data_IF_418942156706
#
_entry.id   IF_418942156706
#
_cell.length_a   1.000
_cell.length_b   1.000
_cell.length_c   1.000
_cell.angle_alpha   90.00
_cell.angle_beta   90.00
_cell.angle_gamma   90.00
#
_symmetry.space_group_name_H-M   'P 1'
#
loop_
_entity.id
_entity.type
_entity.pdbx_description
1 polymer ?
#
# COMPACT_ATOMS: atom_id res chain seq x y z
N UNK A 1 8.98 -25.43 31.24
CA UNK A 1 10.05 -24.75 30.76
C UNK A 1 9.85 -24.87 29.06
N UNK A 2 9.92 -23.03 29.39
CA UNK A 2 9.93 -22.29 27.98
C UNK A 2 10.76 -22.51 27.23
N UNK A 3 10.88 -23.35 26.00
CA UNK A 3 11.76 -23.11 25.41
C UNK A 3 12.08 -22.29 24.66
N UNK A 4 13.11 -21.08 24.98
CA UNK A 4 13.24 -20.01 24.11
C UNK A 4 13.75 -20.49 22.73
N UNK A 5 13.56 -20.47 21.97
CA UNK A 5 13.99 -20.63 20.06
C UNK A 5 14.96 -19.16 19.82
N UNK A 6 16.39 -20.08 20.28
CA UNK A 6 17.36 -18.51 19.66
C UNK A 6 17.26 -18.21 17.97
N UNK A 7 16.59 -17.08 17.87
CA UNK A 7 16.38 -16.69 16.70
C UNK A 7 17.40 -16.50 16.01
N UNK A 8 17.97 -17.01 14.60
CA UNK A 8 19.25 -16.71 14.28
C UNK A 8 19.63 -15.03 13.82
N UNK A 9 20.77 -14.66 14.12
CA UNK A 9 21.01 -13.14 13.59
C UNK A 9 22.28 -13.26 12.57
N UNK A 10 21.93 -12.51 11.91
CA UNK A 10 22.71 -12.23 11.10
C UNK A 10 23.21 -10.58 10.83
N UNK A 11 24.86 -10.76 11.40
CA UNK A 11 25.73 -9.41 11.54
C UNK A 11 25.96 -8.92 10.37
N UNK A 12 25.12 -7.75 9.81
CA UNK A 12 24.93 -7.40 8.25
C UNK A 12 26.33 -6.27 8.37
N UNK A 13 26.83 -5.97 9.17
CA UNK A 13 28.12 -5.36 9.63
C UNK A 13 29.91 -5.51 8.56
N UNK A 14 29.15 -7.15 9.32
CA UNK A 14 30.35 -8.04 8.39
C UNK A 14 30.07 -8.46 7.19
N UNK A 15 29.28 -8.15 6.19
CA UNK A 15 29.11 -8.39 4.67
C UNK A 15 29.55 -6.76 3.75
N UNK A 16 30.42 -7.56 2.94
CA UNK A 16 30.63 -6.60 1.82
C UNK A 16 29.40 -5.74 1.90
N UNK A 17 29.81 -4.07 1.30
CA UNK A 17 28.47 -3.35 1.37
C UNK A 17 27.71 -4.10 0.14
N UNK A 18 28.28 -4.41 -1.09
CA UNK A 18 27.06 -5.19 -2.50
C UNK A 18 26.55 -6.31 -1.68
N UNK A 19 26.78 -6.91 -1.07
CA UNK A 19 26.47 -8.34 -0.43
C UNK A 19 25.61 -8.27 0.27
N UNK A 20 25.65 -7.12 1.32
CA UNK A 20 24.32 -6.90 2.44
C UNK A 20 23.10 -7.08 2.04
N UNK A 21 22.72 -6.82 1.03
CA UNK A 21 21.15 -7.02 0.40
C UNK A 21 20.74 -8.66 -0.18
N UNK A 22 21.73 -8.73 -1.15
CA UNK A 22 21.41 -10.56 -1.58
C UNK A 22 21.54 -11.25 -0.61
N UNK A 23 22.90 -11.36 0.29
CA UNK A 23 22.54 -12.02 1.44
C UNK A 23 21.38 -12.39 2.60
N UNK A 24 20.97 -10.78 2.84
CA UNK A 24 19.69 -11.04 3.52
C UNK A 24 18.21 -11.61 2.69
N UNK A 25 18.39 -11.50 1.38
CA UNK A 25 17.45 -12.12 0.42
C UNK A 25 17.64 -13.76 0.50
N UNK A 26 18.88 -14.02 0.23
CA UNK A 26 18.48 -15.27 0.26
C UNK A 26 18.27 -16.05 2.00
N UNK A 27 18.76 -15.35 3.04
CA UNK A 27 18.29 -15.98 4.44
C UNK A 27 16.88 -16.02 4.68
N UNK A 28 16.00 -14.41 3.74
CA UNK A 28 15.09 -14.77 3.70
C UNK A 28 13.85 -15.70 3.33
N UNK A 29 15.03 -16.13 1.82
CA UNK A 29 14.18 -16.78 0.86
C UNK A 29 13.85 -17.88 1.20
N UNK A 30 15.38 -18.80 2.34
CA UNK A 30 15.56 -19.90 2.41
C UNK A 30 14.46 -19.93 3.58
N UNK A 31 13.60 -18.93 4.77
CA UNK A 31 13.06 -19.15 5.76
C UNK A 31 11.54 -19.88 5.03
N UNK A 32 10.93 -20.75 6.19
CA UNK A 32 9.54 -20.94 5.99
C UNK A 32 8.29 -20.16 6.53
N UNK A 33 7.48 -20.09 6.13
CA UNK A 33 6.34 -19.35 6.66
C UNK A 33 6.28 -19.62 7.78
N UNK A 34 6.24 -18.15 9.06
CA UNK A 34 6.51 -18.51 10.21
C UNK A 34 7.62 -18.35 10.95
N UNK A 35 8.71 -18.30 10.56
CA UNK A 35 9.93 -17.98 10.65
C UNK A 35 10.45 -16.96 10.45
N UNK A 36 11.59 -16.92 11.64
CA UNK A 36 12.04 -15.19 11.51
C UNK A 36 13.23 -15.17 11.90
N UNK A 37 14.53 -14.14 11.30
CA UNK A 37 15.78 -14.15 11.79
C UNK A 37 15.90 -12.55 12.10
N UNK A 38 17.40 -12.14 13.48
CA UNK A 38 16.99 -10.65 13.45
C UNK A 38 18.42 -10.05 12.34
N UNK A 39 18.44 -9.33 12.11
CA UNK A 39 19.95 -8.11 11.81
C UNK A 39 20.28 -7.64 12.20
N UNK A 40 21.69 -7.34 12.30
CA UNK A 40 22.32 -6.09 13.06
C UNK A 40 23.12 -5.41 12.20
N UNK A 41 22.91 -4.24 12.22
CA UNK A 41 23.24 -3.31 11.25
C UNK A 41 23.90 -2.33 11.98
N UNK A 42 25.10 -1.24 11.31
CA UNK A 42 25.01 0.09 12.04
C UNK A 42 24.35 1.33 11.07
N UNK A 43 23.78 1.46 10.62
CA UNK A 43 22.79 2.51 10.33
C UNK A 43 20.93 1.35 9.91
N UNK A 44 19.96 2.73 10.14
CA UNK A 44 18.80 2.70 9.94
C UNK A 44 18.15 1.70 8.94
N UNK A 45 18.11 0.03 8.16
CA UNK A 45 17.82 -0.26 7.35
C UNK A 45 16.29 -0.06 6.68
N UNK A 46 16.09 0.96 6.60
CA UNK A 46 14.92 1.02 6.06
C UNK A 46 14.97 1.22 4.14
N UNK A 47 16.18 1.86 3.59
CA UNK A 47 16.20 1.19 2.37
C UNK A 47 16.08 -0.17 1.86
N UNK A 48 16.83 -1.10 2.65
CA UNK A 48 16.24 -2.35 2.90
C UNK A 48 15.14 -3.02 2.94
N UNK A 49 14.20 -2.82 3.72
CA UNK A 49 12.88 -2.66 4.02
C UNK A 49 12.15 -2.65 2.79
N UNK A 50 11.93 -1.57 2.19
CA UNK A 50 11.88 -1.07 0.63
C UNK A 50 12.09 -1.60 -0.54
N UNK A 51 13.52 -2.51 -0.20
CA UNK A 51 14.18 -3.34 -1.36
C UNK A 51 13.26 -4.78 -1.24
N UNK A 52 13.43 -5.56 0.03
CA UNK A 52 12.50 -6.44 0.40
C UNK A 52 10.93 -6.32 0.51
N UNK A 53 10.51 -5.46 0.15
CA UNK A 53 9.03 -4.96 -0.05
C UNK A 53 8.79 -5.01 -1.51
N UNK A 54 9.92 -4.54 -1.85
CA UNK A 54 9.29 -4.15 -3.40
C UNK A 54 9.62 -5.42 -4.15
N UNK A 55 11.15 -6.40 -3.60
CA UNK A 55 11.42 -7.58 -4.91
C UNK A 55 10.74 -9.15 -4.60
N UNK A 56 10.15 -8.99 -3.23
CA UNK A 56 9.25 -10.00 -2.25
C UNK A 56 7.69 -10.11 -1.77
N UNK A 57 7.23 -9.04 -2.47
CA UNK A 57 5.95 -8.44 -1.64
C UNK A 57 5.77 -8.32 -0.27
N UNK A 58 4.61 -7.92 0.28
CA UNK A 58 4.17 -7.24 1.43
C UNK A 58 4.06 -9.43 2.24
N UNK A 59 5.13 -9.98 2.15
CA UNK A 59 4.93 -11.37 2.60
C UNK A 59 6.18 -11.56 3.95
N UNK A 60 6.35 -10.45 4.76
CA UNK A 60 6.93 -10.45 5.62
C UNK A 60 6.65 -9.55 7.22
N UNK A 61 7.05 -9.62 8.08
CA UNK A 61 6.68 -8.39 9.26
C UNK A 61 7.99 -8.18 9.52
N UNK A 62 8.34 -6.29 9.71
CA UNK A 62 9.55 -6.08 9.74
C UNK A 62 9.42 -5.54 11.45
N UNK A 63 10.22 -5.58 12.51
CA UNK A 63 10.29 -5.29 13.56
C UNK A 63 11.84 -4.14 14.16
N UNK A 64 11.16 -3.47 14.44
CA UNK A 64 12.73 -2.45 14.99
C UNK A 64 12.62 -3.12 16.73
N UNK A 65 13.38 -4.17 17.06
CA UNK A 65 14.48 -4.46 18.32
C UNK A 65 15.05 -3.13 18.78
N UNK A 66 15.78 -2.84 17.91
CA UNK A 66 17.27 -1.46 18.83
C UNK A 66 17.03 -0.51 17.53
N UNK A 67 16.78 0.22 17.90
CA UNK A 67 16.98 1.90 17.19
C UNK A 67 17.96 2.87 17.26
N UNK A 68 19.19 2.43 16.77
CA UNK A 68 20.56 3.23 16.59
C UNK A 68 20.51 4.25 18.15
N UNK A 69 21.42 5.17 18.26
CA UNK A 69 22.17 5.75 16.92
C UNK A 69 23.67 4.94 16.50
N UNK A 70 23.86 3.58 17.15
CA UNK A 70 24.97 3.29 17.15
C UNK A 70 24.79 1.42 16.23
N UNK A 71 23.84 1.24 16.94
CA UNK A 71 23.77 0.04 16.57
C UNK A 71 21.75 0.10 16.09
N UNK A 72 21.31 -0.84 15.21
CA UNK A 72 20.32 -1.21 14.60
C UNK A 72 19.79 -2.59 14.45
N UNK A 73 18.42 -3.09 15.25
CA UNK A 73 18.50 -4.43 14.86
C UNK A 73 16.90 -4.61 14.65
N UNK A 74 16.57 -5.56 13.69
CA UNK A 74 15.64 -5.79 13.09
C UNK A 74 15.52 -7.00 12.84
N UNK A 75 13.63 -7.68 13.32
CA UNK A 75 13.10 -8.70 13.43
C UNK A 75 12.60 -8.71 12.39
N UNK A 76 13.15 -9.47 11.30
CA UNK A 76 12.33 -10.15 10.18
C UNK A 76 11.78 -11.05 9.71
N UNK A 77 10.43 -11.41 9.96
CA UNK A 77 9.45 -12.83 10.15
C UNK A 77 9.04 -13.05 8.66
N UNK A 78 9.09 -13.87 8.35
CA UNK A 78 8.44 -14.43 6.92
C UNK A 78 6.88 -15.20 7.54
N UNK A 79 6.29 -14.07 6.55
CA UNK A 79 4.32 -14.49 6.74
C UNK A 79 4.03 -16.07 6.44
N UNK A 80 3.19 -17.31 7.06
CA UNK A 80 2.85 -18.07 6.59
C UNK A 80 1.94 -17.73 5.64
N UNK A 81 1.94 -17.98 4.61
CA UNK A 81 0.87 -17.98 3.32
C UNK A 81 -0.47 -18.70 3.84
N UNK A 82 -1.31 -17.97 3.68
CA UNK A 82 -2.92 -18.16 3.90
C UNK A 82 -3.37 -18.78 2.87
N UNK A 83 -3.93 -19.81 3.32
CA UNK A 83 -5.02 -20.94 2.15
C UNK A 83 -6.21 -19.94 2.01
N UNK A 84 -6.92 -18.87 3.18
CA UNK A 84 -7.44 -17.93 3.12
C UNK A 84 -7.50 -17.00 2.32
N UNK A 85 -8.39 -16.64 1.26
CA UNK A 85 -8.91 -15.58 0.90
C UNK A 85 -7.91 -14.05 1.55
N UNK A 86 -7.34 -13.13 0.70
CA UNK A 86 -6.47 -12.26 1.43
C UNK A 86 -8.29 -10.59 1.39
N UNK A 87 -7.58 -9.69 2.24
CA UNK A 87 -8.62 -9.25 2.47
C UNK A 87 -8.95 -7.67 1.11
N UNK A 88 -7.94 -7.92 -0.07
CA UNK A 88 -7.92 -7.36 -1.06
C UNK A 88 -8.52 -8.30 -1.69
N UNK A 89 -8.92 -9.40 -2.32
CA UNK A 89 -9.27 -10.39 -2.54
C UNK A 89 -10.60 -9.72 -2.38
N UNK A 90 -11.10 -10.15 -0.96
CA UNK A 90 -12.78 -9.80 -0.40
C UNK A 90 -12.66 -8.40 -0.74
N UNK A 91 -12.73 -7.36 -1.18
CA UNK A 91 -12.89 -6.12 -1.71
C UNK A 91 -13.16 -5.91 -3.03
N UNK A 92 -12.17 -6.83 -3.78
CA UNK A 92 -12.09 -7.02 -5.70
C UNK A 92 -13.17 -7.92 -5.46
N UNK A 93 -14.08 -8.59 -5.00
CA UNK A 93 -14.92 -9.95 -5.27
C UNK A 93 -16.37 -8.63 -5.06
N UNK A 94 -16.27 -7.86 -3.91
CA UNK A 94 -17.38 -6.68 -3.20
C UNK A 94 -16.76 -5.75 -2.52
N UNK A 95 -16.79 -4.54 -3.45
CA UNK A 95 -16.03 -3.43 -2.81
C UNK A 95 -16.93 -2.46 -1.79
N UNK A 96 -17.83 -3.42 -1.36
CA UNK A 96 -18.71 -2.88 -0.02
C UNK A 96 -18.27 -3.19 1.25
N UNK A 97 -16.80 -4.06 1.31
CA UNK A 97 -16.52 -4.80 2.35
C UNK A 97 -15.03 -3.78 2.59
N UNK A 98 -14.71 -3.03 1.81
CA UNK A 98 -14.06 -2.14 2.05
C UNK A 98 -14.28 -1.15 2.97
N UNK A 99 -15.73 -0.69 3.50
CA UNK A 99 -16.08 -0.02 4.16
C UNK A 99 -16.24 -0.02 6.05
N UNK A 100 -16.46 -1.66 5.96
CA UNK A 100 -15.98 -2.49 7.29
C UNK A 100 -14.72 -2.20 7.74
N UNK A 101 -13.93 -2.67 6.56
CA UNK A 101 -12.27 -2.71 6.73
C UNK A 101 -11.95 -1.39 7.18
N UNK A 102 -12.74 -0.46 6.67
CA UNK A 102 -12.49 1.11 7.11
C UNK A 102 -12.78 1.22 8.64
N UNK A 103 -13.80 1.03 8.82
CA UNK A 103 -14.59 1.00 10.12
C UNK A 103 -13.57 0.66 11.14
N UNK A 104 -12.95 -0.66 10.46
CA UNK A 104 -11.90 -1.30 11.91
C UNK A 104 -10.21 -0.73 11.80
N UNK A 105 -10.21 0.35 10.80
CA UNK A 105 -8.94 0.77 10.53
C UNK A 105 -7.83 -0.10 9.84
N UNK A 106 -8.77 -1.03 8.77
CA UNK A 106 -8.02 -2.72 8.60
C UNK A 106 -7.54 -1.41 6.70
N UNK A 107 -6.15 -1.87 6.48
CA UNK A 107 -5.82 -1.16 5.30
C UNK A 107 -6.21 -2.45 4.42
N UNK A 108 -6.65 -2.17 3.32
CA UNK A 108 -6.96 -3.45 2.20
C UNK A 108 -6.14 -2.92 1.10
N UNK A 109 -5.85 -1.83 0.96
CA UNK A 109 -5.14 -1.33 0.04
C UNK A 109 -3.58 -1.71 -0.42
N UNK A 110 -2.76 -1.85 0.41
CA UNK A 110 -1.38 -2.32 0.50
C UNK A 110 -1.56 -3.25 1.43
N UNK A 111 -1.58 -3.20 2.44
CA UNK A 111 -2.08 -4.34 3.31
C UNK A 111 -2.86 -5.48 2.68
N UNK A 112 -3.00 -5.37 1.35
CA UNK A 112 -4.29 -6.24 0.87
C UNK A 112 -4.01 -7.38 0.67
N UNK A 113 -2.78 -8.05 0.32
CA UNK A 113 -2.17 -9.73 0.78
C UNK A 113 -2.30 -10.38 1.77
N UNK A 114 -2.93 -10.02 3.19
CA UNK A 114 -2.63 -10.88 4.36
C UNK A 114 -4.58 -10.73 4.52
N UNK A 115 -4.67 -12.15 5.48
CA UNK A 115 -5.79 -12.68 5.38
C UNK A 115 -6.49 -11.91 6.05
N UNK A 116 -7.67 -11.79 6.44
CA UNK A 116 -8.19 -11.06 7.77
C UNK A 116 -7.84 -11.59 8.84
N UNK A 117 -8.06 -13.04 9.08
CA UNK A 117 -7.15 -13.47 10.50
C UNK A 117 -5.69 -12.97 10.95
N UNK A 118 -5.02 -13.04 10.43
CA UNK A 118 -3.53 -12.33 9.60
C UNK A 118 -3.57 -10.79 10.34
N UNK A 119 -4.72 -9.86 9.65
CA UNK A 119 -4.84 -8.48 9.84
C UNK A 119 -5.44 -8.22 11.02
N UNK A 120 -6.58 -8.95 11.75
CA UNK A 120 -7.14 -9.14 13.22
C UNK A 120 -6.30 -9.50 14.28
N UNK A 121 -5.13 -10.25 13.94
CA UNK A 121 -4.37 -10.88 14.85
C UNK A 121 -3.30 -9.41 15.53
N UNK A 122 -2.55 -8.75 13.90
CA UNK A 122 -1.98 -7.70 14.37
C UNK A 122 -2.47 -6.47 14.71
N UNK A 123 -3.69 -6.24 14.56
CA UNK A 123 -4.29 -5.16 15.01
C UNK A 123 -5.35 -5.13 16.79
N UNK A 124 -4.75 -6.79 17.25
CA UNK A 124 -5.78 -6.73 17.96
C UNK A 124 -7.19 -6.92 18.35
N UNK A 125 -7.97 -7.32 16.86
CA UNK A 125 -9.14 -6.93 17.04
C UNK A 125 -9.95 -8.24 16.71
N UNK A 126 -11.09 -8.59 17.23
CA UNK A 126 -11.85 -9.82 17.43
C UNK A 126 -12.34 -10.22 15.73
N UNK A 127 -11.77 -11.02 14.95
CA UNK A 127 -11.79 -11.66 13.64
C UNK A 127 -12.93 -12.12 13.58
N UNK A 128 -13.79 -12.28 14.39
CA UNK A 128 -15.63 -12.96 14.48
C UNK A 128 -16.71 -11.97 14.54
N UNK A 129 -15.93 -10.84 14.75
CA UNK A 129 -16.81 -9.21 14.71
C UNK A 129 -16.69 -8.80 13.61
N UNK A 130 -15.11 -8.82 13.05
CA UNK A 130 -15.57 -8.30 11.37
C UNK A 130 -16.36 -9.00 10.60
N UNK A 131 -16.03 -10.33 10.48
CA UNK A 131 -16.21 -11.82 9.68
C UNK A 131 -18.31 -11.22 9.88
N UNK A 132 -18.53 -11.39 11.21
CA UNK A 132 -20.08 -11.10 11.52
C UNK A 132 -21.15 -9.44 10.39
N UNK A 133 -20.06 -8.64 10.70
CA UNK A 133 -20.01 -7.61 10.04
C UNK A 133 -19.89 -7.55 8.15
N UNK A 134 -19.28 -8.31 7.64
CA UNK A 134 -19.10 -8.21 6.56
C UNK A 134 -20.27 -9.16 5.70
N UNK A 135 -20.31 -10.32 6.90
CA UNK A 135 -21.76 -10.96 6.27
C UNK A 135 -23.10 -10.56 6.73
N UNK A 136 -23.79 -9.16 7.46
CA UNK A 136 -24.87 -8.50 7.67
C UNK A 136 -24.53 -7.86 6.43
N UNK A 137 -23.98 -7.38 5.29
CA UNK A 137 -24.14 -6.46 4.42
C UNK A 137 -25.12 -7.09 3.73
N UNK A 138 -26.20 -5.98 3.42
CA UNK A 138 -27.09 -6.80 2.75
C UNK A 138 -26.95 -6.92 1.18
N UNK A 139 -27.34 -8.15 0.89
CA UNK A 139 -27.43 -8.93 -0.28
C UNK A 139 -28.70 -7.62 -1.58
N UNK A 140 -28.00 -6.92 -1.78
CA UNK A 140 -28.57 -5.78 -2.75
C UNK A 140 -27.65 -6.36 -4.02
N UNK A 141 -28.57 -7.37 -4.87
CA UNK A 141 -28.38 -7.79 -6.09
C UNK A 141 -29.10 -6.73 -7.33
N UNK A 142 -29.21 -5.29 -6.74
CA UNK A 142 -30.29 -4.62 -7.32
C UNK A 142 -29.62 -3.01 -7.55
N UNK A 143 -28.38 -2.85 -6.88
CA UNK A 143 -27.28 -1.90 -7.39
C UNK A 143 -26.22 -2.62 -7.78
N UNK A 144 -26.40 -2.27 -9.68
CA UNK A 144 -25.21 -2.87 -10.33
C UNK A 144 -23.46 -2.20 -9.85
N UNK A 145 -23.14 -2.87 -8.45
CA UNK A 145 -21.79 -2.41 -8.28
C UNK A 145 -20.96 -3.38 -9.43
N UNK A 146 -19.98 -1.79 -9.67
CA UNK A 146 -18.85 -2.58 -10.59
C UNK A 146 -18.05 -3.85 -10.23
N UNK A 147 -18.15 -4.99 -10.88
CA UNK A 147 -17.39 -5.79 -10.63
C UNK A 147 -16.15 -5.75 -11.43
N UNK A 148 -15.01 -4.80 -10.89
CA UNK A 148 -14.07 -4.89 -11.42
C UNK A 148 -13.13 -5.61 -11.98
N UNK A 149 -13.19 -6.89 -11.30
CA UNK A 149 -12.40 -8.34 -11.47
C UNK A 149 -13.17 -8.52 -13.10
N UNK A 150 -14.29 -8.05 -13.31
CA UNK A 150 -14.60 -8.52 -14.73
C UNK A 150 -13.99 -7.71 -16.15
N UNK A 151 -13.48 -6.68 -15.66
CA UNK A 151 -13.07 -5.88 -16.31
C UNK A 151 -12.00 -6.09 -17.31
N UNK A 152 -11.58 -5.72 -18.78
CA UNK A 152 -10.88 -5.78 -19.58
C UNK A 152 -9.82 -4.86 -19.02
N UNK A 153 -8.49 -5.45 -18.58
CA UNK A 153 -7.46 -4.70 -18.15
C UNK A 153 -6.66 -3.56 -19.03
N UNK A 154 -7.16 -3.32 -20.38
CA UNK A 154 -6.61 -1.91 -21.10
C UNK A 154 -7.67 -0.87 -20.42
N UNK A 155 -9.06 -1.42 -20.57
CA UNK A 155 -10.21 -0.41 -20.05
C UNK A 155 -9.83 0.14 -18.27
N UNK A 156 -9.09 -1.08 -17.84
CA UNK A 156 -9.50 -0.74 -15.93
C UNK A 156 -8.19 0.21 -16.22
N UNK A 157 -6.77 0.07 -16.95
CA UNK A 157 -6.07 1.74 -16.71
C UNK A 157 -6.47 2.39 -17.29
N UNK A 158 -7.33 2.13 -18.13
CA UNK A 158 -8.07 3.87 -18.86
C UNK A 158 -8.81 4.50 -17.73
N UNK A 159 -9.42 3.66 -16.88
CA UNK A 159 -11.02 3.76 -16.28
C UNK A 159 -9.95 4.65 -15.10
N UNK A 160 -9.14 4.26 -14.45
CA UNK A 160 -7.65 4.08 -13.36
C UNK A 160 -7.27 6.18 -13.88
N UNK A 161 -6.83 6.37 -14.97
CA UNK A 161 -6.27 7.38 -15.54
C UNK A 161 -7.44 8.57 -15.62
N UNK A 162 -8.54 8.00 -16.35
CA UNK A 162 -9.85 8.95 -16.72
C UNK A 162 -10.14 9.25 -15.35
N UNK A 163 -10.70 8.86 -14.12
CA UNK A 163 -11.24 9.09 -13.19
C UNK A 163 -10.28 9.49 -11.76
N UNK A 164 -8.92 8.87 -11.49
CA UNK A 164 -8.35 8.67 -9.84
C UNK A 164 -7.37 9.87 -10.59
N UNK A 165 -6.79 9.46 -11.68
CA UNK A 165 -5.48 10.28 -11.87
C UNK A 165 -6.07 11.91 -12.20
N UNK A 166 -7.39 12.03 -12.83
CA UNK A 166 -7.46 13.06 -13.48
C UNK A 166 -7.99 14.14 -12.00
N UNK A 167 -8.72 13.02 -11.10
CA UNK A 167 -9.14 13.74 -9.81
C UNK A 167 -7.93 14.23 -8.83
N UNK A 168 -6.84 13.24 -9.01
CA UNK A 168 -5.80 13.38 -8.15
C UNK A 168 -5.15 14.64 -8.28
N UNK A 169 -4.58 14.85 -9.68
CA UNK A 169 -3.90 15.95 -10.57
C UNK A 169 -5.18 17.17 -10.32
N UNK A 170 -6.72 17.04 -9.98
CA UNK A 170 -7.54 18.79 -9.47
C UNK A 170 -7.37 18.80 -7.99
N UNK A 171 -7.31 17.78 -7.47
CA UNK A 171 -7.54 18.18 -6.04
C UNK A 171 -6.44 18.38 -5.61
N UNK A 172 -5.18 18.25 -5.99
CA UNK A 172 -3.41 18.60 -5.30
C UNK A 172 -3.41 20.05 -5.11
N UNK A 173 -3.46 20.88 -5.77
CA UNK A 173 -3.58 22.57 -5.57
C UNK A 173 -4.69 22.75 -5.16
N UNK A 174 -6.00 22.31 -4.96
CA UNK A 174 -6.49 23.06 -4.32
C UNK A 174 -6.58 22.82 -2.25
N UNK A 175 -6.58 20.91 -2.17
CA UNK A 175 -5.25 20.74 -1.38
C UNK A 175 -4.46 21.11 -0.65
N UNK A 176 -3.68 22.06 -1.43
CA UNK A 176 -2.09 22.18 -1.17
C UNK A 176 -2.60 23.95 -0.65
N UNK A 177 -3.25 24.50 -0.98
CA UNK A 177 -4.02 26.10 -0.79
C UNK A 177 -4.72 25.70 0.29
N UNK A 178 -5.87 24.89 0.40
CA UNK A 178 -6.14 24.47 2.54
C UNK A 178 -5.46 24.27 3.04
N UNK A 179 -4.43 23.30 3.39
CA UNK A 179 -3.62 23.02 3.85
C UNK A 179 -3.14 24.08 4.25
N UNK A 180 -1.99 24.94 4.01
CA UNK A 180 -1.60 25.82 3.62
C UNK A 180 -1.77 26.97 4.60
N UNK A 181 -3.00 27.25 4.32
CA UNK A 181 -3.90 28.40 4.99
C UNK A 181 -4.71 27.96 6.01
N UNK A 182 -5.11 26.83 6.68
CA UNK A 182 -5.28 26.68 8.09
C UNK A 182 -3.79 26.50 8.95
N UNK A 183 -2.58 25.64 8.12
CA UNK A 183 -1.83 25.29 8.91
C UNK A 183 -1.06 26.92 9.28
N UNK A 184 -0.97 28.22 8.62
CA UNK A 184 -0.67 29.53 8.59
C UNK A 184 -1.62 30.18 9.52
N UNK A 185 -3.21 30.01 9.17
CA UNK A 185 -3.90 31.04 10.46
C UNK A 185 -4.20 30.04 11.74
N UNK A 186 -4.38 28.87 11.81
CA UNK A 186 -4.76 28.49 12.92
C UNK A 186 -3.29 27.50 13.83
N UNK A 187 -1.85 27.15 13.34
CA UNK A 187 -1.01 26.71 13.27
C UNK A 187 -0.65 27.00 14.89
N UNK A 188 -0.63 28.23 15.26
CA UNK A 188 -0.49 28.66 16.91
C UNK A 188 -1.19 28.04 17.45
N UNK A 189 -2.48 27.78 17.38
CA UNK A 189 -3.16 26.95 18.15
C UNK A 189 -3.59 25.58 18.05
N UNK A 190 -3.67 25.10 16.95
CA UNK A 190 -3.13 23.92 16.52
C UNK A 190 -2.00 23.55 15.53
N UNK A 191 -1.20 23.17 16.35
CA UNK A 191 0.40 23.21 16.07
C UNK A 191 0.42 21.52 14.79
N UNK A 192 -0.41 20.72 15.19
CA UNK A 192 -0.41 19.38 14.26
C UNK A 192 -1.38 19.90 12.69
N UNK A 193 -1.52 21.06 12.49
CA UNK A 193 -1.69 21.30 11.20
C UNK A 193 -0.94 21.36 10.47
N UNK A 194 0.38 22.05 10.95
CA UNK A 194 1.89 22.26 10.71
C UNK A 194 1.93 20.86 9.97
N UNK A 195 1.81 19.71 10.77
CA UNK A 195 2.34 18.08 10.58
C UNK A 195 1.44 17.87 9.29
N UNK A 196 -0.28 18.06 9.64
CA UNK A 196 -0.70 17.86 8.25
C UNK A 196 -0.43 18.21 6.83
N UNK A 197 -0.14 20.01 6.46
CA UNK A 197 0.40 20.51 5.50
C UNK A 197 2.13 19.82 4.92
N UNK A 198 2.98 19.49 6.31
CA UNK A 198 4.36 18.79 5.45
C UNK A 198 3.47 17.43 4.99
N UNK A 199 3.01 16.23 5.34
CA UNK A 199 2.42 15.07 5.21
C UNK A 199 1.72 15.34 3.80
N UNK A 200 0.66 16.11 4.07
CA UNK A 200 0.26 15.98 2.42
C UNK A 200 1.46 16.82 1.30
N UNK A 201 2.38 17.72 1.73
CA UNK A 201 3.02 17.61 0.78
C UNK A 201 3.64 16.52 0.19
N UNK A 202 4.18 15.61 1.28
CA UNK A 202 5.12 14.37 0.79
C UNK A 202 3.79 13.34 -0.27
N UNK A 203 3.00 13.26 -0.13
CA UNK A 203 1.65 12.93 -0.62
C UNK A 203 1.83 13.03 -2.42
N UNK A 204 1.46 14.59 -2.23
CA UNK A 204 1.30 15.25 -3.44
C UNK A 204 2.59 14.96 -4.29
N UNK A 205 3.84 15.74 -3.43
CA UNK A 205 5.15 14.89 -4.35
C UNK A 205 5.00 13.85 -5.16
N UNK A 206 4.99 12.69 -4.26
CA UNK A 206 4.88 11.22 -4.68
C UNK A 206 4.35 11.21 -5.66
N UNK A 207 2.31 11.42 -5.76
CA UNK A 207 1.71 11.29 -6.68
C UNK A 207 2.01 12.02 -8.01
N UNK A 208 2.49 13.27 -7.68
CA UNK A 208 2.93 14.09 -8.83
C UNK A 208 4.36 12.95 -10.11
N UNK A 209 5.00 12.37 -9.39
CA UNK A 209 5.86 12.20 -9.96
C UNK A 209 5.43 10.58 -10.32
N UNK A 210 4.80 10.13 -9.34
CA UNK A 210 4.55 8.50 -9.45
C UNK A 210 3.07 8.24 -10.93
N UNK A 211 2.49 9.24 -11.01
CA UNK A 211 1.30 8.61 -11.72
C UNK A 211 2.19 8.70 -13.53
N UNK A 212 2.87 9.83 -13.52
CA UNK A 212 3.83 9.62 -15.37
C UNK A 212 4.04 8.64 -15.49
N UNK A 213 4.83 7.79 -14.61
CA UNK A 213 5.44 6.42 -14.60
C UNK A 213 4.57 5.55 -14.83
N UNK A 214 3.25 5.23 -14.45
CA UNK A 214 2.48 4.25 -15.04
C UNK A 214 1.66 4.77 -16.45
N UNK A 215 1.50 5.95 -16.18
CA UNK A 215 0.70 6.52 -17.79
C UNK A 215 1.28 6.63 -18.96
N UNK A 216 2.72 6.51 -18.61
CA UNK A 216 3.96 7.02 -19.79
C UNK A 216 4.54 5.27 -20.27
N UNK A 217 4.29 4.92 -19.21
CA UNK A 217 5.77 3.05 -19.17
C UNK A 217 4.68 1.90 -18.48
N UNK A 218 3.91 1.74 -17.56
CA UNK A 218 3.83 0.78 -16.94
C UNK A 218 2.41 0.48 -17.59
N UNK A 219 1.23 0.91 -17.52
CA UNK A 219 0.00 1.06 -18.17
C UNK A 219 -0.22 0.69 -20.01
N UNK A 220 0.74 1.53 -20.44
CA UNK A 220 0.78 1.39 -21.87
C UNK A 220 1.55 0.10 -22.53
N UNK A 221 2.67 -0.46 -21.18
CA UNK A 221 2.92 -2.11 -21.35
C UNK A 221 1.58 -3.09 -21.16
N UNK A 222 1.50 -2.60 -19.70
CA UNK A 222 -0.14 -3.75 -19.68
C UNK A 222 -0.98 -3.98 -20.68
N UNK A 223 -1.50 -2.37 -21.20
CA UNK A 223 -2.45 -2.64 -22.55
C UNK A 223 -1.61 -3.43 -24.33
N UNK A 224 -0.19 -3.83 -24.11
CA UNK A 224 0.28 -4.42 -24.95
C UNK A 224 0.64 -5.78 -24.54
N UNK A 225 0.12 -6.44 -23.63
CA UNK A 225 0.46 -7.68 -22.86
C UNK A 225 -1.22 -8.12 -23.01
N UNK A 226 -2.44 -7.34 -22.53
CA UNK A 226 -3.65 -7.59 -22.40
C UNK A 226 -4.07 -8.11 -24.39
N UNK A 227 -3.60 -6.81 -25.30
CA UNK A 227 -3.44 -7.19 -26.54
C UNK A 227 -3.20 -8.40 -27.16
N UNK A 228 -1.69 -9.00 -26.89
CA UNK A 228 -1.03 -9.82 -27.43
C UNK A 228 -1.93 -11.36 -26.49
N UNK A 229 -2.24 -11.32 -25.75
CA UNK A 229 -2.88 -12.31 -24.72
C UNK A 229 -4.48 -12.48 -25.40
N UNK A 230 -5.56 -11.48 -26.04
CA UNK A 230 -6.86 -11.66 -27.00
C UNK A 230 -6.12 -11.92 -28.49
N UNK A 231 -5.23 -11.67 -28.97
CA UNK A 231 -4.48 -12.17 -30.16
C UNK A 231 -3.50 -13.90 -30.23
N UNK A 232 -3.84 -14.25 -29.22
CA UNK A 232 -2.89 -15.35 -29.02
C UNK A 232 -1.35 -14.99 -29.49
N UNK A 233 -0.40 -14.31 -29.52
CA UNK A 233 0.54 -13.64 -29.89
C UNK A 233 1.14 -13.55 -28.82
N UNK A 234 2.79 -14.29 -29.08
CA UNK A 234 3.55 -13.87 -28.14
C UNK A 234 4.84 -12.63 -28.40
N UNK A 235 4.80 -12.27 -27.41
CA UNK A 235 5.61 -11.14 -27.22
C UNK A 235 7.40 -11.51 -26.98
N UNK A 236 8.23 -10.25 -27.26
CA UNK A 236 9.79 -10.15 -26.54
C UNK A 236 9.97 -9.82 -25.36
N UNK A 237 10.45 -10.41 -24.33
CA UNK A 237 10.99 -10.12 -23.36
C UNK A 237 10.94 -8.44 -23.08
N UNK A 238 10.63 -7.50 -22.22
CA UNK A 238 10.82 -5.91 -21.91
C UNK A 238 12.55 -6.11 -21.75
N UNK A 239 12.79 -4.51 -21.63
CA UNK A 239 14.26 -4.15 -21.24
C UNK A 239 14.50 -4.29 -20.30
N UNK A 240 13.41 -3.94 -19.20
CA UNK A 240 13.48 -4.02 -17.98
C UNK A 240 13.15 -5.18 -17.15
N UNK A 241 13.17 -6.39 -18.01
CA UNK A 241 13.16 -7.82 -17.59
C UNK A 241 11.73 -8.35 -17.30
N UNK A 242 11.20 -8.12 -16.19
CA UNK A 242 10.07 -8.82 -16.09
C UNK A 242 9.02 -7.68 -15.24
N UNK A 243 7.78 -7.05 -15.77
CA UNK A 243 6.59 -6.15 -15.26
C UNK A 243 6.57 -6.32 -13.73
N UNK A 244 7.13 -7.08 -13.29
CA UNK A 244 7.15 -7.30 -11.64
C UNK A 244 8.00 -6.41 -11.31
N UNK A 245 8.92 -6.17 -11.76
CA UNK A 245 9.76 -4.98 -11.70
C UNK A 245 9.69 -3.18 -11.35
N UNK A 246 8.67 -2.65 -12.45
CA UNK A 246 7.87 -1.48 -12.52
C UNK A 246 6.65 -1.48 -11.44
N UNK A 247 6.37 -2.69 -11.35
CA UNK A 247 5.23 -2.79 -10.12
C UNK A 247 5.45 -2.95 -8.94
N UNK A 248 6.70 -3.59 -8.50
CA UNK A 248 7.27 -3.29 -7.08
C UNK A 248 8.03 -1.99 -7.02
N UNK A 249 7.69 -1.25 -7.81
CA UNK A 249 8.20 -0.14 -7.31
C UNK A 249 6.96 1.23 -7.26
N UNK A 250 5.92 0.94 -8.18
CA UNK A 250 4.47 1.41 -8.23
C UNK A 250 3.76 1.24 -6.45
N UNK A 251 4.12 -0.81 -5.95
CA UNK A 251 3.36 -1.22 -4.80
C UNK A 251 4.12 -0.06 -3.78
N UNK A 252 5.28 -0.17 -3.89
CA UNK A 252 6.56 0.94 -2.65
C UNK A 252 6.30 2.27 -2.36
N UNK A 253 5.75 2.59 -3.33
CA UNK A 253 5.22 4.49 -3.39
C UNK A 253 3.77 4.53 -2.76
N UNK A 254 2.84 3.82 -3.20
CA UNK A 254 1.42 3.79 -2.78
C UNK A 254 1.59 3.19 -1.18
N UNK A 255 2.20 2.16 -0.52
CA UNK A 255 2.62 1.93 0.66
C UNK A 255 3.22 4.02 1.50
N UNK A 256 4.16 4.33 0.99
CA UNK A 256 4.33 5.32 1.64
C UNK A 256 3.37 6.51 1.75
N UNK A 257 2.73 6.82 0.17
CA UNK A 257 1.44 7.14 0.06
C UNK A 257 0.75 7.30 1.01
N UNK A 258 0.27 5.48 1.02
CA UNK A 258 -0.59 5.45 2.38
C UNK A 258 -0.05 5.54 3.70
N UNK A 259 0.52 5.56 3.89
CA UNK A 259 1.62 5.76 5.21
C UNK A 259 1.64 7.07 5.60
N UNK A 260 1.51 8.26 4.75
CA UNK A 260 1.43 9.42 4.54
C UNK A 260 0.05 10.22 4.81
N UNK A 261 -0.91 9.29 4.48
CA UNK A 261 -2.28 9.99 4.60
C UNK A 261 -3.03 9.48 5.84
N UNK A 262 -2.76 8.33 6.71
CA UNK A 262 -2.92 7.52 7.99
C UNK A 262 -2.02 8.24 8.89
N UNK A 263 -1.22 8.54 8.73
CA UNK A 263 -0.72 9.79 9.26
C UNK A 263 -1.20 11.17 9.86
N UNK A 264 -1.92 11.64 8.61
CA UNK A 264 -2.85 13.30 8.43
C UNK A 264 -4.23 12.36 9.57
N UNK A 265 -4.70 11.24 9.44
CA UNK A 265 -6.02 10.66 9.58
C UNK A 265 -5.64 10.65 11.40
N UNK A 266 -4.26 10.03 11.99
CA UNK A 266 -4.37 9.82 12.91
C UNK A 266 -4.50 11.18 13.84
N UNK A 267 -3.46 11.94 13.31
CA UNK A 267 -3.17 13.46 13.84
C UNK A 267 -4.30 14.44 14.03
N UNK A 268 -5.64 14.16 12.85
CA UNK A 268 -6.13 14.87 12.95
C UNK A 268 -7.66 13.86 14.04
N UNK A 269 -7.34 12.98 13.73
CA UNK A 269 -8.05 12.26 15.23
C UNK A 269 -9.49 12.14 14.03
N UNK A 270 -9.10 11.33 12.99
CA UNK A 270 -10.02 10.99 12.01
C UNK A 270 -10.83 11.85 11.41
N UNK A 271 -10.19 12.90 11.00
CA UNK A 271 -10.32 14.29 10.61
C UNK A 271 -11.67 15.24 11.54
N UNK A 272 -11.83 15.10 13.07
CA UNK A 272 -12.37 16.06 13.79
C UNK A 272 -12.18 17.44 13.69
N UNK A 273 -13.51 17.64 13.96
CA UNK A 273 -13.22 18.94 13.50
C UNK A 273 -13.14 19.92 14.94
N UNK A 274 -11.96 20.55 15.87
CA UNK A 274 -12.27 21.61 16.86
C UNK A 274 -13.48 22.57 16.77
N UNK A 275 -14.03 23.21 18.02
CA UNK A 275 -15.21 23.85 18.06
C UNK A 275 -14.49 25.74 17.47
N UNK A 276 -13.28 25.49 17.37
CA UNK A 276 -13.01 26.97 16.53
C UNK A 276 -12.87 26.76 15.50
N UNK A 277 -13.06 25.76 14.69
CA UNK A 277 -12.65 25.19 13.13
C UNK A 277 -13.28 26.16 12.09
N UNK A 278 -13.41 27.59 11.43
CA UNK A 278 -13.56 27.98 10.28
C UNK A 278 -13.54 27.44 9.11
N UNK A 279 -14.96 27.84 7.91
CA UNK A 279 -15.18 27.39 7.17
C UNK A 279 -13.98 26.43 6.31
N UNK A 280 -12.77 27.70 6.43
CA UNK A 280 -11.70 26.86 5.48
C UNK A 280 -11.15 25.63 6.01
N UNK A 281 -11.19 25.23 7.28
CA UNK A 281 -10.77 24.65 8.31
C UNK A 281 -11.78 23.15 7.64
N UNK A 282 -13.21 22.74 7.58
CA UNK A 282 -14.17 22.28 7.53
C UNK A 282 -13.74 21.80 5.96
N UNK A 283 -13.52 23.06 5.24
CA UNK A 283 -13.67 21.93 3.84
C UNK A 283 -12.28 21.46 3.51
N UNK A 284 -11.15 21.88 4.23
CA UNK A 284 -9.71 21.28 3.93
C UNK A 284 -10.15 19.77 4.45
N UNK A 285 -10.75 19.33 5.39
CA UNK A 285 -10.97 18.27 6.36
C UNK A 285 -11.69 17.67 5.67
N UNK A 286 -12.75 18.01 5.18
CA UNK A 286 -13.59 17.20 4.18
C UNK A 286 -12.97 17.19 2.77
N UNK A 287 -11.93 17.22 2.16
CA UNK A 287 -11.20 17.29 1.05
C UNK A 287 -10.29 16.54 1.37
N UNK A 288 -9.55 16.43 2.49
CA UNK A 288 -8.54 15.43 2.85
C UNK A 288 -9.20 14.01 2.84
N UNK A 289 -10.54 13.88 3.66
CA UNK A 289 -10.99 12.94 3.55
C UNK A 289 -11.20 12.06 2.25
N UNK A 290 -12.21 12.59 1.63
CA UNK A 290 -12.01 12.58 -0.03
C UNK A 290 -11.27 12.14 -0.58
N UNK A 291 -9.98 12.52 -0.28
CA UNK A 291 -8.61 12.51 -1.20
C UNK A 291 -8.56 11.18 -1.07
N UNK A 292 -8.13 11.01 0.01
CA UNK A 292 -7.87 9.82 0.92
C UNK A 292 -8.86 8.46 0.41
N UNK A 293 -10.19 8.65 0.20
CA UNK A 293 -10.95 7.97 -0.15
C UNK A 293 -10.48 7.28 -1.69
N UNK A 294 -10.51 8.66 -2.73
CA UNK A 294 -10.15 8.03 -3.52
C UNK A 294 -8.85 7.56 -3.86
N UNK A 295 -8.06 7.66 -3.39
CA UNK A 295 -6.79 7.43 -3.24
C UNK A 295 -6.84 5.83 -3.21
N UNK A 296 -7.31 5.43 -2.16
CA UNK A 296 -6.79 4.35 -1.32
C UNK A 296 -8.34 3.28 -2.54
N UNK A 297 -9.19 4.05 -3.27
CA UNK A 297 -9.72 3.30 -3.96
C UNK A 297 -8.67 2.83 -5.63
N UNK A 298 -8.32 3.98 -5.73
CA UNK A 298 -7.44 3.82 -6.79
C UNK A 298 -6.45 2.76 -6.46
N UNK A 299 -5.62 3.16 -5.18
CA UNK A 299 -4.55 1.89 -5.09
C UNK A 299 -5.36 0.47 -5.63
N UNK A 300 -6.46 0.33 -4.74
CA UNK A 300 -6.95 -0.98 -4.77
C UNK A 300 -7.22 -1.52 -6.00
N UNK A 301 -7.63 -0.90 -7.05
CA UNK A 301 -7.78 -1.19 -8.12
C UNK A 301 -6.82 -2.00 -8.98
N UNK A 302 -5.37 -0.82 -8.36
CA UNK A 302 -4.20 -1.38 -9.29
C UNK A 302 -3.18 -2.67 -8.48
N UNK A 303 -3.31 -2.42 -6.97
CA UNK A 303 -2.38 -3.66 -6.33
C UNK A 303 -3.03 -5.15 -6.23
N UNK A 304 -4.71 -4.79 -6.35
CA UNK A 304 -5.53 -6.29 -6.04
C UNK A 304 -6.09 -6.47 -7.51
N UNK A 305 -6.26 -5.85 -8.39
CA UNK A 305 -6.51 -6.11 -9.75
C UNK A 305 -5.63 -6.12 -10.90
N UNK A 306 -4.98 -4.90 -11.31
CA UNK A 306 -4.61 -4.80 -12.11
C UNK A 306 -3.25 -5.33 -12.14
N UNK A 307 -2.78 -5.63 -11.25
CA UNK A 307 -1.28 -5.55 -11.33
C UNK A 307 -1.02 -6.83 -11.66
N UNK A 308 -1.50 -7.69 -10.59
CA UNK A 308 -1.94 -8.78 -9.92
C UNK A 308 -1.98 -9.97 -11.40
N UNK A 309 -2.91 -9.15 -12.30
CA UNK A 309 -3.11 -9.77 -13.67
C UNK A 309 -2.47 -9.54 -14.51
N UNK A 310 -1.87 -8.48 -14.46
CA UNK A 310 -0.52 -7.75 -15.49
C UNK A 310 0.80 -8.68 -15.59
N UNK A 311 0.79 -9.50 -14.08
CA UNK A 311 2.12 -10.32 -13.87
C UNK A 311 1.44 -11.50 -14.38
N UNK A 312 0.26 -12.02 -14.60
CA UNK A 312 0.03 -13.16 -15.17
C UNK A 312 -0.15 -13.56 -16.94
N UNK A 313 -0.81 -12.03 -17.25
CA UNK A 313 -0.69 -11.79 -18.30
C UNK A 313 0.69 -12.13 -19.36
N UNK A 314 2.03 -11.67 -18.57
CA UNK A 314 3.07 -11.18 -18.80
C UNK A 314 3.28 -13.09 -18.99
N UNK A 315 3.26 -13.86 -18.45
CA UNK A 315 3.22 -15.48 -18.11
C UNK A 315 2.72 -15.89 -19.40
N UNK A 316 1.80 -15.31 -19.53
CA UNK A 316 0.81 -16.24 -20.51
C UNK A 316 1.73 -15.85 -22.27
N UNK A 317 2.14 -14.30 -22.03
CA UNK A 317 2.57 -14.42 -23.66
C UNK A 317 4.03 -14.02 -23.98
N UNK A 318 4.61 -13.96 -22.94
CA UNK A 318 6.28 -14.54 -23.13
C UNK A 318 6.06 -15.78 -23.06
#
# INVERSE_FOLDING_TARGET
MTITETIDTLDVTQLEPRMKHPTIFEWFDARKGGEAFIIHNDHDPKPLYYQLLGERGNIFKWEYLLQGPEIWEVKISKLTPSEEESIGELVAKDYRKAQVFKKYGIDFCCGGKKSLTQVCEEKGINPELVEKELEALPDTSTVAETDFASWDQSFLADYIVNIHHKYVREAIPALREYTTKIARVHGARHPELIDVLRHFNNVAQELESHMPKEELVLFPYIKQLNEAKQQGKKMSAPSFGSIQNPINMMEMEHEAAGSELESIRTITQDYALPADACATYQVAFAKLQEFEDDLFRHIHLENNILFPRAIEMEKEVL
#
